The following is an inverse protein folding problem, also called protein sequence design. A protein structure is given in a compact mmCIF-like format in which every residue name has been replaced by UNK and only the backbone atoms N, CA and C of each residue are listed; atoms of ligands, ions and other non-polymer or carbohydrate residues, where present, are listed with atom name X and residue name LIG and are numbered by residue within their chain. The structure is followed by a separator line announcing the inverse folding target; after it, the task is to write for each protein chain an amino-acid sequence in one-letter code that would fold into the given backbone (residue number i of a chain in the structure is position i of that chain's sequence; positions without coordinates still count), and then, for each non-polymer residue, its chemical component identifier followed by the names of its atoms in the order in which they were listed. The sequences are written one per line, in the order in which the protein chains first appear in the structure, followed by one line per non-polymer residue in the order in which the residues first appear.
data_IF_332370333042
#
_entry.id   IF_332370333042
#
_cell.length_a   1.000
_cell.length_b   1.000
_cell.length_c   1.000
_cell.angle_alpha   90.00
_cell.angle_beta   90.00
_cell.angle_gamma   90.00
#
_symmetry.space_group_name_H-M   'P 1'
#
loop_
_entity.id
_entity.type
_entity.pdbx_description
1 polymer ?
#
# COMPACT_ATOMS: atom_id res chain seq x y z
N UNK A 1 -0.45 -23.84 -17.31
CA UNK A 1 -1.13 -23.26 -16.08
C UNK A 1 -1.10 -21.77 -16.08
N UNK A 2 -1.66 -21.23 -15.38
CA UNK A 2 -1.62 -19.37 -15.47
C UNK A 2 -0.84 -19.15 -14.12
N UNK A 3 -0.52 -17.83 -14.13
CA UNK A 3 -0.18 -17.43 -12.90
C UNK A 3 -0.73 -17.47 -11.83
N UNK A 4 -0.36 -17.97 -10.60
CA UNK A 4 -0.25 -17.70 -9.29
C UNK A 4 -0.59 -16.49 -8.72
N UNK A 5 -1.35 -15.64 -8.46
CA UNK A 5 -1.10 -14.58 -8.38
C UNK A 5 -2.47 -13.83 -7.29
N UNK A 6 -2.19 -13.95 -6.11
CA UNK A 6 -3.52 -13.32 -5.36
C UNK A 6 -3.23 -12.11 -5.07
N UNK A 7 -4.34 -11.00 -5.08
CA UNK A 7 -4.24 -9.67 -4.31
C UNK A 7 -4.70 -9.34 -3.11
N UNK A 8 -4.73 -8.64 -2.07
CA UNK A 8 -5.83 -8.28 -1.03
C UNK A 8 -5.42 -6.67 -1.11
N UNK A 9 -6.67 -6.36 -0.41
CA UNK A 9 -6.87 -4.75 -0.19
C UNK A 9 -7.41 -4.63 1.03
N UNK A 10 -6.85 -3.55 1.71
CA UNK A 10 -7.40 -3.53 3.62
C UNK A 10 -8.58 -3.97 4.26
N UNK A 11 -9.95 -3.61 3.13
CA UNK A 11 -11.24 -4.31 3.92
C UNK A 11 -10.90 -5.36 4.02
N UNK A 12 -10.26 -6.30 2.69
CA UNK A 12 -10.98 -7.65 2.70
C UNK A 12 -9.93 -8.58 3.67
N UNK A 13 -8.47 -7.84 3.78
CA UNK A 13 -7.02 -8.26 5.01
C UNK A 13 -8.12 -8.05 6.11
N UNK A 14 -9.01 -7.35 6.62
CA UNK A 14 -9.24 -6.87 8.04
C UNK A 14 -10.60 -7.80 8.49
N UNK A 15 -11.50 -8.02 7.11
CA UNK A 15 -12.40 -8.91 7.03
C UNK A 15 -11.73 -10.56 7.48
N UNK A 16 -10.68 -10.77 6.52
CA UNK A 16 -10.15 -11.73 6.82
C UNK A 16 -9.83 -12.43 8.24
N UNK A 17 -9.65 -11.22 8.62
CA UNK A 17 -8.78 -11.36 10.09
C UNK A 17 -8.13 -12.34 10.45
N UNK A 18 -6.95 -12.60 9.70
CA UNK A 18 -5.83 -13.31 10.00
C UNK A 18 -4.32 -12.33 10.53
N UNK A 19 -4.20 -12.11 11.51
CA UNK A 19 -2.72 -12.01 11.76
C UNK A 19 -1.65 -11.44 11.16
N UNK A 20 -1.56 -11.55 9.97
CA UNK A 20 -0.37 -11.55 9.18
C UNK A 20 0.20 -10.32 9.39
N UNK A 21 1.55 -9.89 9.26
CA UNK A 21 2.63 -9.36 9.31
C UNK A 21 2.08 -8.03 8.35
N UNK A 22 1.67 -7.60 6.85
CA UNK A 22 0.75 -7.00 6.63
C UNK A 22 -0.41 -6.54 7.22
N UNK A 23 -1.42 -6.58 7.49
CA UNK A 23 -2.47 -6.71 8.79
C UNK A 23 -1.72 -5.84 9.70
N UNK A 24 -0.97 -6.16 10.50
CA UNK A 24 -0.34 -5.77 11.59
C UNK A 24 0.22 -4.21 11.36
N UNK A 25 0.81 -4.52 9.94
CA UNK A 25 1.86 -3.34 9.78
C UNK A 25 0.48 -1.79 8.97
N UNK A 26 -0.14 -2.08 9.09
CA UNK A 26 -1.05 -1.18 8.27
C UNK A 26 -1.03 0.41 9.15
N UNK A 27 -1.71 -0.12 10.86
CA UNK A 27 -1.50 0.78 11.23
C UNK A 27 -0.04 1.45 11.54
N UNK A 28 1.37 1.08 11.68
CA UNK A 28 2.53 1.71 11.36
C UNK A 28 2.32 2.10 9.71
N UNK A 29 2.35 2.05 8.82
CA UNK A 29 2.35 2.33 7.41
C UNK A 29 1.39 3.82 7.59
N UNK A 30 0.08 4.23 7.73
CA UNK A 30 -0.56 4.88 8.26
C UNK A 30 -0.04 5.91 9.50
N UNK A 31 0.52 5.64 10.37
CA UNK A 31 2.05 6.48 11.34
C UNK A 31 2.68 7.14 9.96
N UNK A 32 3.51 6.21 9.58
CA UNK A 32 4.69 7.18 8.66
C UNK A 32 4.17 8.32 7.56
N UNK A 33 3.30 8.04 6.99
CA UNK A 33 2.48 8.53 6.27
C UNK A 33 2.09 9.77 6.99
N UNK A 34 1.82 10.07 8.04
CA UNK A 34 1.29 11.26 8.84
C UNK A 34 2.50 11.77 9.34
N UNK A 35 3.50 11.34 9.63
CA UNK A 35 4.59 11.61 10.29
C UNK A 35 5.37 12.42 9.01
N UNK A 36 5.67 11.54 7.91
CA UNK A 36 6.17 12.56 6.43
C UNK A 36 5.63 13.64 6.39
N UNK A 37 4.22 13.82 6.17
CA UNK A 37 3.31 14.36 5.83
C UNK A 37 3.78 15.61 7.02
N UNK A 38 3.87 15.37 7.89
CA UNK A 38 3.74 16.32 9.32
C UNK A 38 5.02 17.17 9.31
N UNK A 39 6.43 16.36 8.73
CA UNK A 39 7.74 16.77 8.41
C UNK A 39 7.28 17.85 7.07
N UNK A 40 7.25 17.78 6.03
CA UNK A 40 7.02 18.51 5.26
C UNK A 40 6.39 19.98 5.18
N UNK A 41 5.33 19.53 5.94
CA UNK A 41 4.33 20.81 6.38
C UNK A 41 4.96 21.17 7.27
N UNK A 42 5.70 21.09 8.67
CA UNK A 42 6.20 21.71 9.44
C UNK A 42 7.71 22.53 8.83
N UNK A 43 8.13 21.29 8.36
CA UNK A 43 9.81 21.73 8.16
C UNK A 43 9.68 22.67 7.37
N UNK A 44 9.17 22.66 6.29
CA UNK A 44 8.78 23.62 5.28
C UNK A 44 8.79 25.61 6.00
N UNK A 45 8.40 25.81 6.87
CA UNK A 45 8.64 26.79 7.35
C UNK A 45 9.22 26.81 8.65
N UNK A 46 9.96 25.97 9.09
CA UNK A 46 10.98 26.53 10.10
C UNK A 46 12.21 26.72 9.96
N UNK A 47 12.93 27.47 10.29
CA UNK A 47 14.03 28.06 9.82
C UNK A 47 15.41 26.82 10.18
N UNK A 48 14.77 26.75 11.48
CA UNK A 48 16.52 26.03 11.91
C UNK A 48 16.41 24.80 11.73
N UNK A 49 17.38 24.15 11.26
CA UNK A 49 17.67 22.62 11.02
C UNK A 49 17.65 21.27 12.09
N UNK A 50 18.14 22.24 13.12
CA UNK A 50 18.12 21.53 14.61
C UNK A 50 16.62 21.03 14.91
N UNK A 51 15.74 21.56 14.55
CA UNK A 51 14.48 21.64 15.09
C UNK A 51 14.06 20.03 14.02
N UNK A 52 14.48 20.10 12.97
CA UNK A 52 14.04 18.81 12.10
C UNK A 52 15.02 17.30 12.58
N UNK A 53 15.71 17.56 13.61
CA UNK A 53 16.06 16.20 14.27
C UNK A 53 15.59 15.38 14.74
N UNK A 54 14.32 15.65 15.50
CA UNK A 54 13.70 15.06 16.30
C UNK A 54 12.64 14.42 15.41
N UNK A 55 12.07 14.97 14.24
CA UNK A 55 10.61 14.44 13.32
C UNK A 55 11.31 13.37 12.68
N UNK A 56 12.66 13.78 12.24
CA UNK A 56 13.20 13.04 11.33
C UNK A 56 13.43 11.78 12.18
N UNK A 57 14.47 11.89 13.08
CA UNK A 57 14.70 10.43 14.25
C UNK A 57 13.49 9.51 14.33
N UNK A 58 12.49 10.34 14.75
CA UNK A 58 11.31 9.77 14.83
C UNK A 58 10.57 9.08 13.97
N UNK A 59 10.13 9.48 12.74
CA UNK A 59 9.74 8.95 11.16
C UNK A 59 11.16 7.69 11.11
N UNK A 60 12.43 8.06 11.21
CA UNK A 60 13.32 6.68 11.00
C UNK A 60 12.98 5.86 11.85
N UNK A 61 12.70 5.66 13.29
CA UNK A 61 12.26 4.66 14.40
C UNK A 61 11.09 3.72 14.02
N UNK A 62 10.51 4.60 13.10
CA UNK A 62 8.67 4.42 12.91
C UNK A 62 9.07 3.58 11.51
N UNK A 63 9.72 4.08 10.58
CA UNK A 63 10.53 3.39 9.14
C UNK A 63 10.82 1.95 9.67
N UNK A 64 12.04 1.78 10.58
CA UNK A 64 12.92 0.88 10.77
C UNK A 64 12.54 -0.13 11.80
N UNK A 65 11.35 -0.18 12.40
CA UNK A 65 10.12 -1.10 12.86
C UNK A 65 9.66 -2.12 11.48
N UNK A 66 9.38 -1.15 10.60
CA UNK A 66 8.68 -2.27 9.15
C UNK A 66 9.29 -3.33 9.21
N UNK A 67 11.05 -3.17 9.01
CA UNK A 67 11.89 -4.46 9.36
C UNK A 67 11.72 -5.42 10.01
N UNK A 68 11.10 -5.70 11.27
CA UNK A 68 10.92 -6.47 12.59
C UNK A 68 8.83 -6.51 12.16
N UNK A 69 8.16 -5.85 11.59
CA UNK A 69 7.23 -6.00 11.80
C UNK A 69 6.56 -6.71 10.16
N UNK A 70 6.98 -5.89 8.63
CA UNK A 70 6.32 -6.29 8.00
C UNK A 70 7.78 -6.35 6.97
N UNK A 71 9.25 -6.73 6.85
CA UNK A 71 9.83 -6.24 5.62
C UNK A 71 9.95 -5.87 4.08
N UNK A 72 8.38 -6.17 3.41
CA UNK A 72 8.41 -6.41 2.28
C UNK A 72 7.90 -4.91 1.79
N UNK A 73 7.54 -3.83 3.39
CA UNK A 73 7.07 -2.66 3.44
C UNK A 73 8.07 -1.65 3.78
N UNK A 74 9.33 -1.62 3.79
CA UNK A 74 10.41 -1.06 3.82
C UNK A 74 10.64 -0.24 2.51
N UNK A 75 10.73 -0.96 1.74
CA UNK A 75 10.80 -0.36 0.21
C UNK A 75 9.83 0.72 0.00
N UNK A 76 8.62 0.43 0.32
CA UNK A 76 7.72 1.51 -0.39
C UNK A 76 7.79 2.77 0.95
N UNK A 77 7.39 2.58 2.08
CA UNK A 77 7.30 3.39 3.39
C UNK A 77 9.14 4.25 3.38
N UNK A 78 10.06 3.62 3.23
CA UNK A 78 11.47 4.28 2.83
C UNK A 78 11.56 5.38 1.59
N UNK A 79 11.02 4.71 0.63
CA UNK A 79 10.49 6.12 -0.54
C UNK A 79 9.78 6.76 -0.15
N UNK A 80 9.02 7.20 0.36
CA UNK A 80 7.88 7.90 0.93
C UNK A 80 8.63 8.97 1.60
N UNK A 81 9.48 8.57 2.54
CA UNK A 81 10.21 9.10 3.52
C UNK A 81 11.47 10.00 2.84
N UNK A 82 11.88 9.14 2.03
CA UNK A 82 13.28 9.48 1.27
C UNK A 82 12.71 10.62 0.66
N UNK A 83 12.19 10.35 -0.46
CA UNK A 83 10.85 11.73 -0.96
C UNK A 83 10.62 12.64 0.05
N UNK A 84 10.16 12.50 0.33
CA UNK A 84 9.69 13.47 1.75
C UNK A 84 11.20 14.25 2.22
N UNK A 85 12.01 13.89 2.19
CA UNK A 85 13.22 14.03 3.11
C UNK A 85 13.53 15.43 1.59
N UNK A 86 14.04 14.49 0.90
CA UNK A 86 14.71 15.20 -0.86
C UNK A 86 13.82 16.57 -0.89
N UNK A 87 12.38 16.39 -0.99
CA UNK A 87 11.59 17.45 -0.97
C UNK A 87 11.75 18.80 -0.33
N UNK A 88 11.92 18.05 1.09
CA UNK A 88 11.77 19.02 1.66
C UNK A 88 13.25 19.88 1.52
N UNK A 89 14.00 19.53 1.78
CA UNK A 89 15.42 20.34 1.63
C UNK A 89 15.73 20.80 0.41
N UNK A 90 15.28 20.18 -0.57
CA UNK A 90 15.63 21.04 -2.23
C UNK A 90 14.46 22.29 -1.94
N UNK A 91 13.45 22.43 -1.54
CA UNK A 91 12.48 23.23 -1.17
C UNK A 91 13.15 24.19 -0.41
N UNK A 92 13.46 23.79 0.73
CA UNK A 92 14.49 24.89 1.37
C UNK A 92 15.69 25.91 1.16
N UNK A 93 16.77 25.05 0.26
CA UNK A 93 17.86 25.11 -0.43
C UNK A 93 17.94 26.34 -1.85
N UNK A 94 16.70 25.64 -2.24
CA UNK A 94 16.75 25.97 -4.08
C UNK A 94 16.99 27.71 -4.25
N UNK A 95 17.11 28.29 -3.47
CA UNK A 95 18.11 29.87 -4.06
C UNK A 95 19.33 29.39 -3.65
N UNK A 96 19.88 27.94 -3.52
CA UNK A 96 21.67 28.03 -2.89
C UNK A 96 21.96 27.43 -4.00
N UNK A 97 23.24 27.18 -4.10
CA UNK A 97 24.12 26.23 -5.30
C UNK A 97 23.35 24.97 -5.42
N UNK A 98 22.99 24.32 -6.43
CA UNK A 98 21.79 23.01 -6.68
C UNK A 98 23.31 22.03 -6.13
N UNK A 99 24.34 21.97 -6.40
CA UNK A 99 26.07 20.91 -5.67
C UNK A 99 25.11 21.10 -4.10
N UNK A 100 25.14 22.11 -3.90
CA UNK A 100 25.17 22.06 -1.88
C UNK A 100 23.63 21.52 -1.82
N UNK A 101 22.84 22.21 -1.86
CA UNK A 101 21.76 21.28 -2.16
C UNK A 101 21.53 19.55 -2.68
N UNK A 102 21.75 19.54 -3.13
CA UNK A 102 21.92 18.09 -3.36
C UNK A 102 22.79 17.03 -2.17
N UNK A 103 24.26 17.60 -2.47
CA UNK A 103 24.98 17.25 -1.05
C UNK A 103 23.94 17.28 0.06
N UNK A 104 23.36 18.07 0.65
CA UNK A 104 22.29 18.05 1.86
C UNK A 104 21.11 17.60 1.25
N UNK A 105 20.63 17.11 0.40
CA UNK A 105 19.85 15.82 0.29
C UNK A 105 20.34 14.14 0.77
N UNK A 106 21.76 14.32 -0.01
CA UNK A 106 21.98 12.68 0.06
C UNK A 106 22.58 12.61 1.52
N UNK A 107 22.76 13.60 2.57
CA UNK A 107 23.72 13.53 3.68
C UNK A 107 22.39 13.33 4.68
N UNK A 108 21.02 14.01 4.42
CA UNK A 108 20.26 13.78 5.08
C UNK A 108 19.28 12.28 4.70
N UNK A 109 19.05 11.84 3.73
CA UNK A 109 18.80 10.71 3.25
C UNK A 109 19.90 9.22 3.96
N UNK A 110 20.88 9.98 4.27
CA UNK A 110 22.05 8.94 4.07
C UNK A 110 21.63 8.79 5.83
N UNK A 111 21.76 9.85 6.67
CA UNK A 111 21.43 10.20 7.73
C UNK A 111 19.86 9.60 8.62
N UNK A 112 18.94 9.62 7.49
CA UNK A 112 17.77 8.89 7.89
C UNK A 112 18.06 7.12 8.08
N UNK A 113 18.82 7.02 6.79
CA UNK A 113 18.58 5.22 6.65
C UNK A 113 19.24 5.07 7.92
N UNK A 114 20.46 5.80 7.98
CA UNK A 114 21.58 4.95 9.50
C UNK A 114 20.99 5.23 10.91
N UNK A 115 19.75 6.24 10.45
CA UNK A 115 19.49 6.05 12.24
C UNK A 115 18.44 4.80 12.33
N UNK A 116 17.15 4.92 11.01
CA UNK A 116 16.69 3.92 11.11
C UNK A 116 17.44 2.45 11.05
N UNK A 117 18.35 1.91 10.41
CA UNK A 117 18.92 1.06 10.84
C UNK A 117 19.53 0.83 12.10
N UNK A 118 19.80 1.64 12.80
CA UNK A 118 20.93 1.84 14.18
C UNK A 118 19.86 1.55 15.51
N UNK A 119 18.92 2.11 15.07
CA UNK A 119 17.64 1.87 16.03
C UNK A 119 16.72 0.89 16.23
N UNK A 120 17.03 0.14 15.06
CA UNK A 120 16.63 -1.32 15.22
C UNK A 120 18.09 -2.15 14.87
N UNK A 121 19.37 -1.97 15.23
CA UNK A 121 20.13 -2.79 14.92
C UNK A 121 20.31 -4.23 15.75
N UNK A 122 19.58 -4.52 17.39
CA UNK A 122 19.90 -5.63 17.59
C UNK A 122 18.73 -6.61 17.31
N UNK A 123 17.96 -6.32 16.25
CA UNK A 123 16.91 -6.93 15.58
C UNK A 123 18.16 -7.10 14.23
N UNK A 124 18.56 -6.35 14.01
CA UNK A 124 19.45 -7.11 12.36
C UNK A 124 20.25 -7.18 12.85
N UNK A 125 20.87 -8.19 14.24
CA UNK A 125 21.96 -8.48 14.02
C UNK A 125 21.22 -10.07 14.49
N UNK A 126 20.49 -10.72 14.53
CA UNK A 126 19.96 -11.78 14.86
C UNK A 126 18.84 -12.09 13.65
N UNK A 127 18.29 -11.23 12.51
CA UNK A 127 17.26 -11.56 12.05
C UNK A 127 18.02 -12.10 10.93
N UNK A 128 17.65 -13.29 10.60
CA UNK A 128 18.58 -14.15 9.17
C UNK A 128 17.16 -14.16 7.91
N UNK A 129 17.47 -13.11 6.73
CA UNK A 129 16.11 -12.89 5.94
C UNK A 129 16.39 -13.73 4.87
N UNK A 130 14.90 -14.35 5.02
CA UNK A 130 14.47 -15.46 3.48
C UNK A 130 14.88 -14.74 2.38
N UNK A 131 15.07 -13.46 2.04
CA UNK A 131 15.34 -12.61 0.89
C UNK A 131 16.45 -12.87 0.39
N UNK A 132 16.61 -13.81 -0.93
CA UNK A 132 17.49 -13.65 -1.30
C UNK A 132 18.13 -12.73 -2.40
N UNK A 133 17.08 -11.98 -3.07
CA UNK A 133 16.93 -11.21 -4.20
C UNK A 133 16.05 -10.49 -4.85
N UNK A 134 16.08 -10.21 -6.16
CA UNK A 134 15.18 -10.22 -6.90
C UNK A 134 15.39 -10.76 -8.55
N UNK A 135 14.39 -10.91 -9.18
CA UNK A 135 14.45 -11.55 -10.84
C UNK A 135 13.53 -10.49 -11.22
N UNK A 136 13.51 -11.08 -12.85
CA UNK A 136 13.21 -9.85 -13.93
C UNK A 136 11.25 -10.77 -13.60
N UNK A 137 10.44 -10.56 -13.77
CA UNK A 137 9.18 -11.11 -13.84
C UNK A 137 8.94 -11.70 -15.01
N UNK A 138 8.13 -13.11 -14.79
CA UNK A 138 8.03 -13.74 -16.46
C UNK A 138 6.53 -13.55 -16.78
N UNK A 139 5.80 -12.98 -15.77
CA UNK A 139 4.38 -12.52 -15.68
C UNK A 139 3.93 -10.90 -15.75
N UNK A 140 2.87 -10.88 -16.34
CA UNK A 140 2.38 -9.55 -16.14
C UNK A 140 0.92 -9.07 -15.85
N UNK A 141 0.63 -7.57 -14.86
CA UNK A 141 -0.63 -7.75 -14.47
C UNK A 141 -1.85 -7.38 -15.63
N UNK A 142 -2.52 -8.45 -15.70
CA UNK A 142 -3.93 -7.91 -16.85
C UNK A 142 -4.75 -6.54 -16.23
N UNK A 143 -4.59 -5.83 -17.08
CA UNK A 143 -5.69 -4.67 -17.13
C UNK A 143 -6.73 -4.89 -15.84
N UNK A 144 -7.93 -5.89 -16.35
CA UNK A 144 -8.93 -6.25 -15.40
C UNK A 144 -8.36 -6.44 -13.52
N UNK A 145 -7.21 -7.08 -13.14
CA UNK A 145 -7.08 -7.50 -12.46
C UNK A 145 -6.60 -6.03 -11.84
N UNK A 146 -5.33 -5.09 -12.38
CA UNK A 146 -5.34 -3.89 -11.55
C UNK A 146 -6.48 -3.24 -11.08
N UNK A 147 -7.00 -2.83 -12.32
CA UNK A 147 -8.45 -1.90 -12.10
C UNK A 147 -9.48 -2.16 -11.51
N UNK A 148 -9.93 -3.80 -11.31
CA UNK A 148 -10.70 -3.87 -10.63
C UNK A 148 -10.46 -3.83 -9.10
N UNK A 149 -9.43 -3.47 -8.45
CA UNK A 149 -9.06 -3.17 -6.97
C UNK A 149 -8.53 -1.94 -7.11
N UNK A 150 -8.26 -1.09 -8.13
CA UNK A 150 -8.00 0.27 -7.80
C UNK A 150 -8.43 1.53 -8.84
N UNK A 151 -9.63 1.23 -9.08
CA UNK A 151 -9.97 2.19 -10.34
C UNK A 151 -10.72 2.81 -9.39
N UNK A 152 -11.86 2.78 -8.68
CA UNK A 152 -12.03 3.85 -7.73
C UNK A 152 -11.12 4.77 -7.25
N UNK A 153 -10.22 4.32 -6.49
CA UNK A 153 -9.20 5.54 -6.14
C UNK A 153 -8.18 5.79 -6.81
N UNK A 154 -7.95 5.56 -8.05
CA UNK A 154 -7.08 6.22 -9.21
C UNK A 154 -8.05 6.96 -10.31
N UNK A 155 -9.63 6.76 -10.38
CA UNK A 155 -10.47 7.83 -10.48
C UNK A 155 -10.43 9.36 -10.19
N UNK A 156 -10.37 8.89 -8.42
CA UNK A 156 -10.37 10.12 -7.43
C UNK A 156 -8.53 10.97 -7.78
N UNK A 157 -8.02 10.23 -7.39
CA UNK A 157 -6.72 10.81 -7.85
C UNK A 157 -6.46 11.52 -8.99
N UNK A 158 -6.88 10.96 -10.02
CA UNK A 158 -6.70 11.57 -11.64
C UNK A 158 -7.45 12.67 -11.59
N UNK A 159 -8.17 12.74 -11.01
CA UNK A 159 -9.78 13.81 -10.64
C UNK A 159 -9.15 15.32 -10.01
N UNK A 160 -8.14 15.16 -9.50
CA UNK A 160 -6.87 16.53 -8.76
C UNK A 160 -5.65 16.24 -9.69
N UNK A 161 -5.64 15.38 -10.14
CA UNK A 161 -4.13 15.37 -11.32
C UNK A 161 -4.98 16.39 -12.88
N UNK A 162 -5.97 15.84 -12.87
CA UNK A 162 -6.68 16.35 -14.22
C UNK A 162 -6.90 18.03 -14.08
N UNK A 163 -7.24 18.30 -12.86
CA UNK A 163 -7.33 19.58 -12.49
C UNK A 163 -6.25 20.79 -12.54
N UNK A 164 -5.29 20.04 -11.74
CA UNK A 164 -4.26 20.40 -11.81
C UNK A 164 -3.37 20.80 -13.05
N UNK A 165 -3.17 19.66 -13.75
CA UNK A 165 -2.70 19.85 -14.92
C UNK A 165 -3.61 20.94 -16.03
N UNK A 166 -4.79 20.48 -15.75
CA UNK A 166 -5.71 21.95 -16.78
C UNK A 166 -5.05 23.47 -16.12
N UNK A 167 -5.18 23.67 -14.60
CA UNK A 167 -4.71 25.01 -14.10
C UNK A 167 -3.54 25.49 -14.42
N UNK A 168 -2.22 24.54 -14.94
CA UNK A 168 -0.80 24.63 -15.13
C UNK A 168 -0.21 25.03 -16.23
N UNK A 169 -0.82 24.36 -17.25
CA UNK A 169 -0.30 23.90 -18.68
C UNK A 169 -1.21 24.62 -19.73
N UNK A 170 -2.69 25.18 -19.71
CA UNK A 170 -3.46 25.96 -20.56
C UNK A 170 -3.27 25.69 -21.85
N UNK A 171 -3.40 24.49 -21.74
CA UNK A 171 -3.45 23.96 -23.44
C UNK A 171 -4.19 24.45 -24.31
N UNK A 172 -4.42 24.54 -25.72
CA UNK A 172 -5.13 24.83 -26.41
C UNK A 172 -6.08 23.55 -26.84
N UNK A 173 -7.55 23.51 -26.91
CA UNK A 173 -8.27 22.62 -26.86
C UNK A 173 -8.15 22.01 -28.09
N UNK A 174 -7.63 22.03 -29.23
CA UNK A 174 -7.13 21.17 -30.24
C UNK A 174 -5.90 20.67 -30.19
N UNK A 175 -5.21 21.23 -29.30
CA UNK A 175 -3.95 19.98 -29.05
C UNK A 175 -4.30 18.76 -27.45
N UNK A 176 -5.22 19.34 -26.73
CA UNK A 176 -6.02 18.21 -25.96
C UNK A 176 -6.29 17.05 -26.57
N UNK A 177 -6.93 17.29 -27.98
CA UNK A 177 -7.69 16.13 -28.46
C UNK A 177 -6.60 15.72 -29.28
N UNK A 178 -5.68 16.22 -30.16
CA UNK A 178 -4.58 15.13 -30.85
C UNK A 178 -4.05 14.58 -29.92
N UNK A 179 -3.76 14.94 -28.38
CA UNK A 179 -2.96 14.09 -27.69
C UNK A 179 -3.93 12.76 -27.29
N UNK A 180 -5.18 12.72 -26.80
CA UNK A 180 -5.82 12.32 -26.62
C UNK A 180 -6.10 11.34 -27.69
N UNK A 181 -6.10 11.52 -29.04
CA UNK A 181 -6.06 10.58 -30.39
C UNK A 181 -5.37 10.05 -30.04
N UNK A 182 -3.85 10.74 -30.30
CA UNK A 182 -2.72 9.59 -30.06
C UNK A 182 -2.81 8.74 -29.11
N UNK A 183 -2.77 8.78 -27.93
CA UNK A 183 -3.10 7.95 -26.64
C UNK A 183 -3.68 6.90 -27.05
N UNK A 184 -5.34 7.15 -27.08
CA UNK A 184 -6.10 6.18 -27.59
C UNK A 184 -5.78 5.56 -28.78
N UNK A 185 -5.03 5.91 -29.75
CA UNK A 185 -4.94 5.23 -30.78
C UNK A 185 -3.61 4.49 -30.66
N UNK A 186 -2.64 4.64 -29.28
CA UNK A 186 -1.62 4.15 -29.03
C UNK A 186 -1.87 2.81 -28.52
N UNK A 187 -3.39 3.12 -27.60
CA UNK A 187 -3.90 1.72 -26.15
C UNK A 187 -4.13 0.90 -27.82
N UNK A 188 -4.99 1.38 -28.31
CA UNK A 188 -5.62 0.22 -29.65
C UNK A 188 -4.79 -0.79 -30.23
N UNK A 189 -3.55 0.18 -30.60
CA UNK A 189 -2.75 -0.37 -31.66
C UNK A 189 -1.82 -1.77 -30.10
N UNK A 190 -1.55 -1.20 -29.02
CA UNK A 190 -0.97 -2.72 -28.22
C UNK A 190 -2.05 -3.38 -27.68
N UNK A 191 -3.28 -2.83 -27.11
CA UNK A 191 -4.21 -4.23 -27.12
C UNK A 191 -4.51 -5.14 -28.00
N UNK A 192 -4.32 -4.89 -29.70
CA UNK A 192 -4.37 -5.92 -30.69
C UNK A 192 -3.23 -6.24 -30.96
N UNK A 193 -1.80 -5.86 -30.66
CA UNK A 193 -0.71 -6.57 -30.58
C UNK A 193 -0.19 -7.76 -29.84
N UNK A 194 0.76 -7.95 -30.24
CA UNK A 194 1.42 -9.46 -29.45
C UNK A 194 2.19 -9.28 -28.27
N UNK A 195 2.01 -8.12 -27.73
CA UNK A 195 2.10 -6.95 -26.74
C UNK A 195 0.93 -6.51 -25.66
N UNK A 196 0.20 -7.70 -25.81
CA UNK A 196 -0.68 -6.58 -25.51
C UNK A 196 -1.01 -7.12 -23.84
N UNK A 197 -0.25 -8.29 -23.18
CA UNK A 197 0.31 -8.20 -21.79
C UNK A 197 1.14 -7.44 -21.18
N UNK A 198 1.43 -5.86 -21.71
CA UNK A 198 1.80 -4.97 -21.39
C UNK A 198 0.97 -3.43 -21.36
N UNK A 199 -0.01 -3.99 -21.68
CA UNK A 199 -1.11 -3.00 -21.58
C UNK A 199 -1.59 -2.43 -20.45
N UNK A 200 -1.65 -2.47 -19.36
CA UNK A 200 -1.40 -2.14 -18.21
C UNK A 200 -0.23 -1.18 -17.52
N UNK A 201 0.86 -1.85 -17.55
CA UNK A 201 1.89 -1.28 -17.69
C UNK A 201 2.29 0.29 -18.58
N UNK A 202 1.70 -0.05 -19.66
CA UNK A 202 1.76 1.12 -20.45
C UNK A 202 0.71 2.27 -20.53
N UNK A 203 -0.39 1.72 -19.51
CA UNK A 203 -1.16 3.03 -19.04
C UNK A 203 -0.97 3.29 -17.91
N UNK A 204 -0.27 2.60 -16.84
CA UNK A 204 0.31 3.39 -15.84
C UNK A 204 1.48 3.97 -15.95
N UNK A 205 2.01 3.85 -17.11
CA UNK A 205 3.16 4.91 -17.56
C UNK A 205 2.34 6.20 -18.06
N UNK A 206 2.14 5.79 -19.25
CA UNK A 206 1.01 7.17 -19.44
C UNK A 206 0.66 8.19 -17.83
N UNK A 207 -0.13 7.82 -17.26
CA UNK A 207 -0.74 8.05 -15.76
C UNK A 207 0.42 9.16 -15.54
N UNK A 208 1.64 8.49 -15.36
CA UNK A 208 3.11 9.33 -15.02
C UNK A 208 3.57 10.37 -15.65
N UNK A 209 3.37 10.22 -16.59
CA UNK A 209 3.61 12.36 -17.36
C UNK A 209 3.04 12.73 -16.89
N UNK A 210 1.85 13.37 -17.02
CA UNK A 210 1.02 14.40 -16.24
C UNK A 210 1.69 14.86 -15.01
N UNK A 211 1.45 13.55 -14.33
CA UNK A 211 1.96 13.76 -12.43
C UNK A 211 3.38 14.38 -12.57
N UNK A 212 4.15 13.93 -13.45
CA UNK A 212 5.51 14.18 -13.17
C UNK A 212 5.49 15.62 -13.73
N UNK A 213 5.16 16.44 -15.22
CA UNK A 213 5.11 17.62 -15.14
C UNK A 213 4.63 18.16 -14.48
N UNK A 214 3.30 17.93 -13.79
CA UNK A 214 2.97 19.16 -12.30
C UNK A 214 4.18 18.84 -11.59
N UNK A 215 4.64 17.74 -11.18
CA UNK A 215 5.93 17.77 -10.24
C UNK A 215 7.17 19.10 -10.59
N UNK A 216 7.43 18.88 -11.81
CA UNK A 216 8.17 20.04 -12.18
C UNK A 216 7.69 21.37 -12.38
N UNK A 217 6.37 21.12 -12.57
CA UNK A 217 5.74 22.91 -12.37
C UNK A 217 5.71 23.60 -10.77
N UNK A 218 5.73 22.54 -10.09
CA UNK A 218 5.72 23.07 -8.89
C UNK A 218 7.09 23.58 -8.10
N UNK A 219 7.83 22.82 -8.85
CA UNK A 219 9.14 23.09 -8.64
C UNK A 219 9.84 24.28 -9.12
N UNK A 220 9.43 24.52 -9.95
CA UNK A 220 9.62 25.88 -11.15
C UNK A 220 9.03 27.20 -10.00
N UNK A 221 7.62 26.83 -9.73
CA UNK A 221 6.92 28.14 -8.72
C UNK A 221 7.75 28.75 -7.85
N UNK A 222 6.99 29.88 -7.59
CA UNK A 222 7.85 30.61 -6.46
C UNK A 222 7.17 29.84 -5.21
N UNK A 223 7.86 29.92 -4.01
CA UNK A 223 7.44 28.86 -2.72
C UNK A 223 6.15 29.70 -2.53
N UNK A 224 4.76 28.83 -2.30
CA UNK A 224 3.40 29.51 -1.45
C UNK A 224 3.34 28.30 -0.48
N UNK A 225 2.22 28.23 0.62
CA UNK A 225 1.68 27.10 1.45
C UNK A 225 1.30 26.35 0.71
N UNK A 226 1.12 25.96 -0.10
CA UNK A 226 0.50 24.60 -0.83
C UNK A 226 1.16 23.69 -1.35
N UNK A 227 2.41 24.22 -1.84
CA UNK A 227 3.23 23.48 -2.61
C UNK A 227 3.98 21.88 -1.94
N UNK A 228 4.14 22.39 -0.48
CA UNK A 228 4.51 21.23 0.10
C UNK A 228 3.48 19.75 0.07
N UNK A 229 2.07 20.39 0.73
CA UNK A 229 1.14 19.34 0.39
C UNK A 229 1.14 18.64 -0.93
N UNK A 230 1.14 19.72 -2.10
CA UNK A 230 0.66 19.24 -3.37
C UNK A 230 1.69 18.27 -3.75
N UNK A 231 3.44 18.93 -3.45
CA UNK A 231 4.62 17.75 -3.61
C UNK A 231 4.59 16.26 -3.06
N UNK A 232 3.45 16.35 -1.51
CA UNK A 232 3.51 15.19 -1.09
C UNK A 232 2.44 14.35 -1.43
N UNK A 233 1.47 14.09 -2.09
CA UNK A 233 0.82 14.17 -2.71
C UNK A 233 1.03 13.32 -4.26
N UNK A 234 2.22 14.30 -5.04
CA UNK A 234 2.83 13.67 -6.03
C UNK A 234 3.51 12.67 -6.07
N UNK A 235 4.40 12.87 -4.73
CA UNK A 235 5.15 11.58 -4.09
C UNK A 235 4.37 10.36 -4.10
N UNK A 236 2.87 10.74 -3.08
CA UNK A 236 2.04 9.43 -2.83
C UNK A 236 1.92 8.58 -4.44
N UNK A 237 1.49 9.71 -5.40
CA UNK A 237 1.17 9.10 -6.88
C UNK A 237 1.89 8.51 -7.71
N UNK A 238 3.44 9.13 -7.61
CA UNK A 238 4.71 8.52 -8.28
C UNK A 238 4.94 6.87 -7.47
N UNK A 239 4.57 6.83 -6.45
CA UNK A 239 4.99 5.40 -6.13
C UNK A 239 3.94 4.63 -6.05
N UNK A 240 2.82 5.14 -5.82
CA UNK A 240 1.66 4.34 -6.41
C UNK A 240 1.95 3.48 -7.94
N UNK A 241 2.00 4.28 -8.93
CA UNK A 241 2.25 4.29 -9.97
C UNK A 241 3.88 3.24 -10.17
N UNK A 242 4.45 3.74 -9.63
CA UNK A 242 5.56 3.28 -9.65
C UNK A 242 5.95 1.55 -8.83
N UNK A 243 4.77 1.40 -8.21
CA UNK A 243 4.80 -0.12 -7.68
C UNK A 243 3.97 -0.79 -8.32
N UNK A 244 3.14 -0.14 -9.30
CA UNK A 244 1.54 -0.83 -10.37
C UNK A 244 2.75 -1.25 -11.85
N UNK A 245 4.04 -0.59 -11.91
CA UNK A 245 4.57 -0.98 -13.23
C UNK A 245 5.53 -1.61 -12.90
N UNK A 246 6.30 -1.37 -11.91
CA UNK A 246 7.62 -2.30 -11.22
C UNK A 246 7.02 -3.54 -10.82
N UNK A 247 6.36 -3.83 -10.68
CA UNK A 247 5.69 -5.57 -10.37
C UNK A 247 5.93 -6.30 -11.81
N UNK A 248 5.17 -5.37 -12.52
CA UNK A 248 5.18 -6.08 -13.67
C UNK A 248 7.08 -6.44 -14.63
N UNK A 249 8.00 -5.88 -14.01
CA UNK A 249 8.85 -6.27 -14.13
C UNK A 249 9.74 -7.15 -13.23
N UNK A 250 9.92 -6.45 -12.42
CA UNK A 250 10.65 -7.24 -11.18
C UNK A 250 9.78 -7.69 -10.31
N UNK A 251 10.17 -9.06 -9.61
CA UNK A 251 9.69 -9.80 -8.56
C UNK A 251 10.73 -10.27 -7.71
N UNK A 252 10.59 -10.77 -6.17
CA UNK A 252 11.61 -11.09 -5.56
C UNK A 252 11.43 -12.86 -5.86
N UNK A 253 13.34 -13.26 -5.66
CA UNK A 253 13.64 -14.39 -5.94
C UNK A 253 12.75 -15.42 -5.20
N UNK A 254 12.52 -16.74 -5.32
CA UNK A 254 11.82 -17.94 -4.27
C UNK A 254 10.29 -17.36 -4.10
N UNK A 255 10.05 -16.34 -4.56
CA UNK A 255 8.36 -16.13 -4.87
C UNK A 255 7.71 -16.92 -5.69
N UNK A 256 6.75 -17.71 -5.51
CA UNK A 256 5.67 -18.48 -6.04
C UNK A 256 4.85 -17.67 -7.27
N UNK A 257 5.73 -17.84 -8.29
CA UNK A 257 5.49 -17.04 -9.34
C UNK A 257 5.39 -15.52 -9.30
N UNK A 258 4.77 -15.08 -8.53
CA UNK A 258 5.00 -12.82 -8.40
C UNK A 258 4.15 -12.87 -6.86
N UNK A 259 3.27 -13.80 -6.58
CA UNK A 259 2.14 -13.97 -5.83
C UNK A 259 2.54 -13.07 -4.21
N UNK A 260 3.41 -13.29 -3.93
CA UNK A 260 3.84 -11.96 -2.18
C UNK A 260 4.43 -10.89 -3.15
N UNK A 261 4.93 -11.10 -3.95
CA UNK A 261 5.64 -9.41 -4.90
C UNK A 261 3.94 -8.42 -5.14
N UNK A 262 3.22 -9.01 -5.96
CA UNK A 262 1.94 -8.51 -6.09
C UNK A 262 0.84 -8.17 -5.09
N UNK A 263 0.56 -9.11 -3.55
CA UNK A 263 0.20 -8.62 -3.16
C UNK A 263 0.65 -8.15 -2.00
N UNK A 264 1.48 -7.90 -1.71
CA UNK A 264 2.63 -6.76 -1.17
C UNK A 264 2.50 -5.49 -0.93
N UNK A 265 3.25 -5.31 -2.62
CA UNK A 265 3.34 -4.14 -3.13
C UNK A 265 2.06 -3.86 -3.47
N UNK A 266 1.04 -4.35 -4.16
CA UNK A 266 -0.37 -3.30 -4.21
C UNK A 266 -1.74 -3.24 -3.13
N UNK A 267 -1.19 -3.88 -1.87
CA UNK A 267 -1.72 -3.79 -0.75
C UNK A 267 -1.31 -1.99 -0.22
N UNK A 268 0.22 -1.52 -0.65
CA UNK A 268 0.56 -0.59 -0.51
C UNK A 268 0.44 0.51 -1.38
N UNK A 269 0.23 0.27 -2.84
CA UNK A 269 -0.32 1.34 -3.90
C UNK A 269 -1.53 1.03 -3.55
N UNK A 270 -2.57 0.56 -2.77
CA UNK A 270 -3.96 1.16 -2.73
C UNK A 270 -3.65 1.56 -1.87
N UNK A 271 -3.24 1.52 -0.41
CA UNK A 271 -3.22 2.67 0.02
C UNK A 271 -2.92 4.37 0.15
N UNK A 272 -2.14 4.26 -0.62
CA UNK A 272 -1.22 5.52 -1.16
C UNK A 272 -2.46 6.18 -2.31
N UNK A 273 -2.89 5.31 -3.62
CA UNK A 273 -3.95 5.66 -4.22
C UNK A 273 -5.31 6.37 -3.36
N UNK A 274 -5.19 5.68 -1.75
CA UNK A 274 -6.65 5.87 -1.44
C UNK A 274 -6.13 7.21 -0.51
N UNK A 275 -5.30 7.47 -0.33
CA UNK A 275 -5.26 8.56 0.85
C UNK A 275 -4.53 10.07 -0.71
N UNK A 276 -3.75 9.78 -1.64
CA UNK A 276 -3.71 10.91 -2.19
C UNK A 276 -5.27 11.32 -3.24
N UNK A 277 -5.66 10.15 -3.46
CA UNK A 277 -6.71 10.58 -4.19
C UNK A 277 -8.04 11.28 -3.26
N UNK A 278 -8.69 10.82 -1.91
CA UNK A 278 -9.46 11.16 -0.62
C UNK A 278 -8.74 12.69 -0.48
N UNK A 279 -7.50 12.92 -0.22
CA UNK A 279 -6.83 14.43 0.00
C UNK A 279 -6.92 15.52 -1.30
N UNK A 280 -6.77 14.85 -2.33
CA UNK A 280 -7.03 15.69 -3.91
C UNK A 280 -8.74 15.71 -3.72
N UNK A 281 -9.39 15.00 -3.94
CA UNK A 281 -10.79 15.76 -3.56
C UNK A 281 -10.91 16.54 -2.43
N UNK A 282 -10.55 16.18 -1.52
CA UNK A 282 -11.20 17.31 -0.52
C UNK A 282 -10.46 19.04 -1.31
N UNK A 283 -9.27 18.62 -1.43
CA UNK A 283 -8.66 19.96 -2.07
C UNK A 283 -9.52 20.19 -2.77
N UNK A 284 -9.90 19.48 -4.06
CA UNK A 284 -10.93 20.29 -5.12
C UNK A 284 -12.47 20.73 -4.09
N UNK A 285 -12.80 19.77 -3.20
CA UNK A 285 -13.79 20.37 -2.70
C UNK A 285 -13.59 21.80 -1.81
N UNK A 286 -12.58 22.09 -1.33
CA UNK A 286 -12.63 23.30 -0.31
C UNK A 286 -12.27 24.19 -1.20
N UNK A 287 -11.37 23.86 -2.18
CA UNK A 287 -11.34 24.90 -3.62
C UNK A 287 -12.64 25.61 -3.80
N UNK A 288 -14.04 24.96 -3.96
CA UNK A 288 -15.03 25.02 -4.65
C UNK A 288 -15.11 24.74 -6.20
N UNK A 289 -14.26 24.05 -6.74
CA UNK A 289 -14.10 23.41 -8.13
C UNK A 289 -15.27 22.40 -7.84
N UNK A 290 -15.74 21.31 -7.01
CA UNK A 290 -17.28 20.84 -6.98
C UNK A 290 -18.39 21.73 -6.61
N UNK A 291 -18.02 22.69 -6.60
CA UNK A 291 -19.47 23.59 -7.00
C UNK A 291 -20.34 23.45 -7.93
N UNK A 292 -21.66 23.33 -8.06
CA UNK A 292 -22.58 23.58 -9.41
C UNK A 292 -22.26 24.56 -10.38
N UNK A 293 -21.62 25.39 -10.37
CA UNK A 293 -21.59 26.76 -11.27
C UNK A 293 -20.74 26.87 -12.53
N UNK A 294 -20.96 27.55 -13.22
CA UNK A 294 -20.69 27.46 -14.67
C UNK A 294 -21.55 27.37 -15.79
N UNK A 295 -20.96 27.82 -16.82
CA UNK A 295 -21.65 27.11 -18.32
C UNK A 295 -22.32 25.61 -18.62
N UNK A 296 -23.00 26.00 -19.24
CA UNK A 296 -23.95 24.61 -19.88
C UNK A 296 -23.34 23.40 -19.54
N UNK A 297 -22.34 23.53 -20.58
CA UNK A 297 -20.94 22.39 -20.80
C UNK A 297 -19.92 22.30 -19.28
N UNK A 298 -19.92 23.09 -18.78
CA UNK A 298 -19.09 22.77 -17.40
C UNK A 298 -20.02 22.15 -16.23
N UNK A 299 -21.20 22.29 -16.42
CA UNK A 299 -22.39 21.82 -15.14
C UNK A 299 -22.41 19.77 -15.86
N UNK A 300 -22.39 19.69 -17.43
CA UNK A 300 -23.07 18.71 -18.26
C UNK A 300 -21.35 17.44 -17.99
N UNK A 301 -20.49 18.40 -17.73
CA UNK A 301 -19.21 17.94 -17.12
C UNK A 301 -18.92 16.68 -16.11
N UNK A 302 -19.11 18.12 -15.10
CA UNK A 302 -19.79 17.82 -13.57
C UNK A 302 -20.27 16.72 -13.30
N UNK A 303 -21.38 16.48 -14.24
CA UNK A 303 -22.77 15.88 -13.79
C UNK A 303 -22.30 14.50 -14.35
N UNK A 304 -21.50 14.10 -15.20
CA UNK A 304 -21.02 12.73 -16.00
C UNK A 304 -20.25 12.41 -14.71
N UNK A 305 -18.88 13.17 -14.27
CA UNK A 305 -17.95 12.79 -13.61
C UNK A 305 -18.32 12.41 -12.02
N UNK A 306 -19.45 13.30 -11.56
CA UNK A 306 -20.40 12.87 -10.07
C UNK A 306 -21.05 11.25 -11.12
N UNK A 307 -21.65 11.25 -12.22
CA UNK A 307 -22.46 9.85 -12.28
C UNK A 307 -21.56 8.87 -12.15
N UNK A 308 -20.13 8.60 -12.69
CA UNK A 308 -19.05 8.21 -12.76
C UNK A 308 -18.34 7.54 -11.97
N UNK A 309 -18.37 8.78 -10.75
CA UNK A 309 -17.74 8.44 -9.13
C UNK A 309 -19.19 7.55 -8.26
N UNK A 310 -20.60 8.10 -8.30
CA UNK A 310 -21.46 7.16 -7.88
C UNK A 310 -21.56 5.81 -8.08
N UNK A 311 -21.43 5.43 -9.53
CA UNK A 311 -21.27 4.55 -10.18
C UNK A 311 -20.20 3.22 -9.60
N UNK A 312 -18.80 4.11 -9.61
CA UNK A 312 -17.33 3.45 -9.01
C UNK A 312 -17.88 3.56 -7.51
N UNK A 313 -18.41 3.89 -6.69
CA UNK A 313 -18.66 3.79 -5.11
C UNK A 313 -19.51 2.73 -4.88
N UNK A 314 -20.64 2.72 -5.96
CA UNK A 314 -21.83 1.35 -5.68
C UNK A 314 -21.44 0.39 -6.15
N UNK A 315 -20.21 0.15 -7.29
CA UNK A 315 -19.61 -0.79 -7.77
C UNK A 315 -18.75 -1.35 -6.61
N UNK A 316 -17.91 -0.24 -5.57
CA UNK A 316 -16.80 -0.71 -4.98
C UNK A 316 -17.34 -1.20 -3.64
N UNK A 317 -18.76 -0.65 -3.46
CA UNK A 317 -19.64 -0.75 -2.11
C UNK A 317 -20.13 -2.22 -2.19
N UNK A 318 -20.04 -2.89 -3.24
CA UNK A 318 -20.64 -4.21 -3.66
C UNK A 318 -19.88 -5.17 -2.47
N UNK A 319 -18.51 -5.47 -2.64
CA UNK A 319 -17.63 -6.14 -1.82
C UNK A 319 -17.65 -6.24 -0.41
N UNK A 320 -17.63 -5.16 0.40
CA UNK A 320 -18.30 -4.42 1.21
C UNK A 320 -19.15 -4.82 2.66
N UNK A 321 -20.42 -4.75 1.82
CA UNK A 321 -21.91 -5.55 2.19
C UNK A 321 -21.81 -6.88 1.77
N UNK A 322 -21.27 -7.44 0.76
CA UNK A 322 -21.83 -8.63 0.25
C UNK A 322 -20.74 -9.67 1.27
N UNK A 323 -19.30 -9.19 1.10
CA UNK A 323 -18.43 -10.01 1.18
C UNK A 323 -18.37 -10.10 3.04
N UNK A 324 -18.82 -9.32 3.42
CA UNK A 324 -18.93 -9.27 4.98
C UNK A 324 -20.04 -9.94 5.29
N UNK A 325 -21.32 -10.01 4.54
CA UNK A 325 -22.51 -11.32 4.93
C UNK A 325 -22.08 -12.28 4.92
N UNK A 326 -21.33 -12.42 3.45
CA UNK A 326 -20.74 -14.12 3.37
C UNK A 326 -19.70 -14.26 4.94
N UNK A 327 -19.37 -13.72 4.70
CA UNK A 327 -17.53 -13.99 5.68
C UNK A 327 -18.48 -14.04 7.11
N UNK A 328 -19.66 -13.37 7.54
CA UNK A 328 -20.50 -13.43 9.17
C UNK A 328 -21.05 -14.66 8.98
N UNK A 329 -21.69 -15.16 7.80
CA UNK A 329 -22.51 -16.02 7.58
C UNK A 329 -21.73 -17.87 7.81
N UNK A 330 -20.33 -17.34 7.46
CA UNK A 330 -19.40 -18.75 7.17
C UNK A 330 -18.58 -19.18 8.63
N UNK A 331 -18.32 -17.86 9.02
CA UNK A 331 -17.34 -17.99 10.32
C UNK A 331 -17.60 -17.60 11.43
N UNK A 332 -18.82 -17.08 11.78
CA UNK A 332 -19.32 -16.83 13.09
C UNK A 332 -20.81 -17.75 13.66
N UNK A 333 -20.07 -17.70 14.39
CA UNK A 333 -21.55 -18.80 15.97
C UNK A 333 -22.02 -17.71 15.85
N UNK A 334 -23.64 -17.42 15.86
CA UNK A 334 -24.43 -16.61 16.19
C UNK A 334 -24.78 -17.51 17.76
N UNK A 335 -24.81 -18.97 18.33
CA UNK A 335 -24.53 -18.97 19.51
C UNK A 335 -23.50 -18.52 20.55
N UNK A 336 -22.56 -17.60 20.30
CA UNK A 336 -21.61 -17.05 20.88
C UNK A 336 -21.68 -16.10 21.21
N UNK A 337 -21.20 -15.72 22.29
CA UNK A 337 -20.85 -14.47 23.28
C UNK A 337 -19.81 -13.55 22.69
N UNK A 338 -20.36 -12.84 22.36
CA UNK A 338 -19.37 -11.38 21.57
C UNK A 338 -18.30 -11.36 22.72
N UNK A 339 -16.77 -11.73 21.87
CA UNK A 339 -16.06 -11.38 22.84
C UNK A 339 -14.54 -11.31 22.27
N UNK A 340 -13.68 -9.88 23.25
CA UNK A 340 -12.27 -10.07 22.06
C UNK A 340 -11.07 -10.96 22.60
N UNK A 341 -11.11 -12.13 23.24
CA UNK A 341 -10.57 -13.29 23.42
C UNK A 341 -10.20 -14.08 21.78
N UNK A 342 -8.96 -13.84 21.36
CA UNK A 342 -8.76 -14.35 20.21
C UNK A 342 -8.75 -16.22 20.45
N UNK A 343 -9.33 -16.25 21.80
CA UNK A 343 -9.12 -17.79 21.90
C UNK A 343 -10.62 -18.40 22.16
N UNK A 344 -10.97 -17.70 21.95
CA UNK A 344 -13.18 -18.15 22.79
C UNK A 344 -13.63 -18.61 21.67
N UNK A 345 -13.19 -19.02 20.03
CA UNK A 345 -13.47 -19.95 19.21
C UNK A 345 -13.26 -21.36 20.08
N UNK A 346 -12.16 -21.44 20.61
CA UNK A 346 -11.35 -23.44 21.25
C UNK A 346 -12.51 -24.03 21.91
N UNK A 347 -13.32 -23.31 22.64
CA UNK A 347 -14.12 -23.97 23.73
C UNK A 347 -15.49 -24.37 22.44
N UNK A 348 -15.91 -24.31 21.60
CA UNK A 348 -16.60 -24.99 20.79
C UNK A 348 -16.61 -25.26 19.19
N UNK A 349 -15.71 -23.98 18.48
CA UNK A 349 -15.23 -24.87 17.49
C UNK A 349 -14.38 -26.28 16.86
N UNK A 350 -14.83 -27.02 16.27
CA UNK A 350 -14.18 -27.86 15.18
C UNK A 350 -13.35 -27.63 14.14
N UNK A 351 -12.09 -28.47 14.15
CA UNK A 351 -11.30 -28.50 13.28
C UNK A 351 -11.47 -29.55 12.63
N UNK A 352 -11.49 -29.66 10.82
CA UNK A 352 -11.58 -30.78 9.99
C UNK A 352 -10.08 -30.48 8.61
N UNK A 353 -9.37 -30.69 8.78
CA UNK A 353 -8.12 -30.99 8.39
C UNK A 353 -8.56 -31.46 6.54
N UNK A 354 -9.56 -30.62 5.82
CA UNK A 354 -9.93 -30.90 4.21
C UNK A 354 -9.02 -29.91 3.49
N UNK A 355 -7.87 -30.79 3.37
CA UNK A 355 -7.03 -30.25 2.46
C UNK A 355 -7.14 -30.97 0.91
N UNK A 356 -6.53 -30.29 -0.46
CA UNK A 356 -6.81 -30.88 -1.75
C UNK A 356 -6.03 -32.45 -2.24
N UNK A 357 -5.76 -32.43 -0.90
CA UNK A 357 -4.49 -33.63 -0.75
C UNK A 357 -4.50 -34.98 -0.02
N UNK A 358 -6.39 -34.66 0.03
CA UNK A 358 -7.27 -35.65 1.12
C UNK A 358 -6.76 -37.16 1.06
N UNK A 359 -5.50 -37.82 0.43
CA UNK A 359 -5.08 -39.54 0.72
C UNK A 359 -4.05 -39.63 1.45
N UNK A 360 -3.86 -38.51 2.34
CA UNK A 360 -3.04 -38.52 3.80
C UNK A 360 -3.73 -38.10 4.91
N UNK A 361 -4.30 -37.50 4.78
CA UNK A 361 -5.21 -36.68 6.06
C UNK A 361 -6.00 -37.31 6.80
N UNK A 362 -6.19 -37.41 8.32
CA UNK A 362 -6.99 -38.01 8.86
C UNK A 362 -7.86 -37.13 8.89
N UNK A 363 -9.19 -37.04 8.31
CA UNK A 363 -10.62 -35.71 8.28
C UNK A 363 -11.39 -36.48 9.17
N UNK A 364 -10.48 -36.71 10.73
CA UNK A 364 -11.68 -37.00 11.56
C UNK A 364 -11.76 -35.71 12.26
N UNK A 365 -13.13 -34.93 12.17
CA UNK A 365 -13.12 -33.56 13.02
C UNK A 365 -12.58 -34.21 14.95
N UNK A 366 -11.78 -32.95 14.83
CA UNK A 366 -11.58 -32.76 16.54
C UNK A 366 -12.19 -31.77 17.24
N UNK A 367 -12.58 -31.47 18.72
CA UNK A 367 -12.37 -29.69 19.40
C UNK A 367 -11.36 -29.32 19.55
N UNK A 368 -11.10 -28.27 19.68
CA UNK A 368 -9.98 -27.58 20.04
C UNK A 368 -10.02 -27.38 21.79
N UNK A 369 -10.89 -28.25 22.51
CA UNK A 369 -11.39 -27.86 23.99
C UNK A 369 -9.97 -28.69 24.52
N UNK A 370 -9.56 -29.54 23.91
CA UNK A 370 -8.53 -30.46 24.67
C UNK A 370 -6.84 -30.02 24.79
N UNK A 371 -6.67 -29.47 23.13
CA UNK A 371 -5.71 -28.46 23.38
C UNK A 371 -5.74 -26.84 24.07
N UNK A 372 -7.03 -26.62 23.95
CA UNK A 372 -7.01 -25.08 24.45
C UNK A 372 -6.67 -25.65 26.38
N UNK A 373 -6.87 -26.84 27.26
CA UNK A 373 -7.03 -26.71 27.87
C UNK A 373 -5.60 -26.98 28.41
N UNK A 374 -4.76 -28.06 27.44
CA UNK A 374 -3.14 -28.27 27.44
C UNK A 374 -2.09 -27.27 26.99
N UNK A 375 -2.37 -25.65 26.39
CA UNK A 375 -2.11 -24.45 26.24
C UNK A 375 -2.25 -24.17 27.77
N UNK A 376 -3.58 -23.92 28.26
CA UNK A 376 -3.55 -23.08 29.41
C UNK A 376 -2.90 -23.88 30.73
N UNK A 377 -2.32 -25.20 30.92
CA UNK A 377 -1.48 -25.87 31.86
C UNK A 377 -0.07 -25.48 31.16
N UNK A 378 0.17 -25.48 30.20
CA UNK A 378 1.79 -25.06 29.37
C UNK A 378 2.13 -23.60 30.27
N UNK A 379 0.87 -22.76 29.93
CA UNK A 379 1.05 -21.32 30.49
C UNK A 379 1.16 -21.39 31.98
N UNK A 380 0.43 -22.12 32.52
CA UNK A 380 0.28 -21.64 34.39
C UNK A 380 1.34 -22.12 35.17
N UNK A 381 1.58 -23.51 34.53
CA UNK A 381 2.18 -24.42 34.94
C UNK A 381 4.25 -24.37 34.82
N UNK A 382 3.98 -24.14 33.23
CA UNK A 382 5.85 -24.40 32.95
C UNK A 382 5.98 -22.94 33.00
N UNK A 383 7.89 -23.04 33.72
CA UNK A 383 8.15 -21.74 33.84
C UNK A 383 9.54 -21.99 33.06
N UNK A 384 9.83 -20.65 32.56
CA UNK A 384 11.13 -20.18 31.90
C UNK A 384 10.67 -20.37 30.15
N UNK A 385 11.56 -20.96 29.61
CA UNK A 385 11.34 -21.09 27.95
C UNK A 385 11.69 -22.48 27.55
N UNK A 386 11.33 -23.24 28.18
CA UNK A 386 11.47 -24.71 27.64
C UNK A 386 11.43 -25.02 26.01
N UNK A 387 12.17 -25.33 25.44
CA UNK A 387 12.24 -25.97 23.78
C UNK A 387 10.76 -26.95 23.75
N UNK A 388 9.66 -26.74 23.29
CA UNK A 388 8.63 -27.75 22.95
C UNK A 388 8.80 -28.30 21.12
N UNK A 389 8.78 -29.49 20.89
CA UNK A 389 8.70 -30.08 20.09
C UNK A 389 6.94 -30.86 19.92
N UNK A 390 6.95 -30.28 18.77
CA UNK A 390 5.33 -30.33 18.22
C UNK A 390 5.00 -31.12 16.55
N UNK A 391 4.57 -32.04 16.25
CA UNK A 391 4.25 -32.40 15.10
C UNK A 391 4.10 -31.18 14.09
N UNK A 392 4.86 -31.56 12.62
CA UNK A 392 4.77 -30.42 11.57
C UNK A 392 4.30 -30.83 10.43
N UNK A 393 3.64 -30.97 9.77
CA UNK A 393 3.57 -31.44 8.21
C UNK A 393 4.42 -30.71 7.15
N UNK A 394 4.37 -31.07 5.92
CA UNK A 394 5.16 -30.10 4.47
C UNK A 394 4.00 -28.84 4.24
N UNK A 395 2.33 -29.44 4.95
CA UNK A 395 1.56 -28.45 4.05
C UNK A 395 1.75 -27.09 5.39
N UNK A 396 1.44 -26.06 4.59
CA UNK A 396 1.26 -24.37 5.06
C UNK A 396 -0.27 -24.19 5.76
N UNK A 397 -0.54 -23.57 6.73
CA UNK A 397 -1.96 -23.28 7.24
C UNK A 397 -2.38 -24.35 7.74
N UNK A 398 -2.01 -25.18 8.72
CA UNK A 398 -2.41 -26.40 9.25
C UNK A 398 -2.33 -25.76 10.88
N UNK A 399 -3.11 -26.88 12.25
CA UNK A 399 -3.19 -26.50 13.06
C UNK A 399 -2.06 -26.65 13.55
N UNK A 400 -0.93 -27.15 13.27
CA UNK A 400 -0.06 -27.99 14.17
C UNK A 400 0.98 -27.20 14.86
N UNK A 401 1.25 -25.63 15.04
CA UNK A 401 1.99 -25.03 15.36
C UNK A 401 1.56 -24.28 16.71
N UNK A 402 0.37 -24.90 17.33
CA UNK A 402 -0.16 -24.72 18.25
C UNK A 402 -0.03 -23.91 19.47
N UNK A 403 1.16 -24.43 20.06
CA UNK A 403 1.50 -24.83 21.19
C UNK A 403 2.37 -23.09 20.92
N UNK A 404 3.90 -23.00 20.23
CA UNK A 404 4.44 -21.93 20.01
C UNK A 404 3.41 -20.65 19.49
N UNK A 405 2.35 -20.92 18.78
CA UNK A 405 1.13 -19.31 18.65
C UNK A 405 0.65 -19.12 19.78
N UNK A 406 0.36 -19.97 21.26
CA UNK A 406 -0.49 -19.38 21.86
C UNK A 406 0.67 -19.35 23.25
N UNK A 407 1.95 -19.64 23.08
CA UNK A 407 2.35 -20.10 24.34
C UNK A 407 4.10 -18.80 24.26
N UNK A 408 4.26 -18.92 23.16
CA UNK A 408 5.74 -18.15 22.56
C UNK A 408 6.71 -19.21 22.74
N UNK A 409 6.42 -20.17 23.19
CA UNK A 409 7.61 -21.64 23.21
C UNK A 409 8.01 -22.26 22.50
#
# INVERSE_FOLDING_TARGET
PGEIAITEFPFWTFLFADLHAHLIAIPVQLLIIGLALNLILSGYKDALLSRLLLPVSVLALVVGSLAAINTWDVPAYGLISIGTIIFLFYLRGRESNLLMVLAKCFAACVAFAGIAYLLWFPFHLSYDSAFSGFRMSQWRTEVWQYWGIHALLVLTAISWVSQQFYQRFHFKRKRYFTSALLVVTGILILNFSPYQEWLNAALLSILLLPIIAIGFSWLKEKPNPEMPFSIFLINLLLLSLGIGVGVDFVTAENDIDRMNTVFKFYLNAWIFWGIAGSLGLWVMWAKGVLNFEGTRNVLAYKSIWLTVLALAIISSGIFPIMGTYARVKDRFDAGKEWSLNGRAYQDSSIYTDSGPTSSEIDDTPYGFREDAAAIEFIRSEIKGSPIFLEGVTEHAYRWYPRVAKYTGL
#
